data_IF_027927096564
#
_entry.id   IF_027927096564
#
_cell.length_a   1.000
_cell.length_b   1.000
_cell.length_c   1.000
_cell.angle_alpha   90.00
_cell.angle_beta   90.00
_cell.angle_gamma   90.00
#
_symmetry.space_group_name_H-M   'P 1'
#
loop_
_entity.id
_entity.type
_entity.pdbx_description
1 polymer ?
#
# COMPACT_ATOMS: atom_id res chain seq x y z
N UNK A 1 -11.73 2.36 -49.71
CA UNK A 1 -10.75 1.65 -48.10
C UNK A 1 -12.40 2.93 -47.46
N UNK A 2 -13.43 2.21 -47.09
CA UNK A 2 -14.51 2.63 -46.74
C UNK A 2 -13.77 2.66 -44.77
N UNK A 3 -13.92 3.96 -44.63
CA UNK A 3 -13.64 4.98 -43.14
C UNK A 3 -14.91 3.63 -42.09
N UNK A 4 -13.99 2.58 -40.85
CA UNK A 4 -14.67 2.01 -40.14
C UNK A 4 -15.48 2.82 -39.19
N UNK A 5 -16.73 3.17 -39.16
CA UNK A 5 -17.60 4.39 -38.28
C UNK A 5 -16.80 5.28 -37.47
N UNK A 6 -16.71 6.26 -37.60
CA UNK A 6 -15.57 6.99 -37.18
C UNK A 6 -16.30 7.27 -36.00
N UNK A 7 -17.08 7.25 -34.74
CA UNK A 7 -17.55 7.08 -34.18
C UNK A 7 -17.46 6.22 -32.92
N UNK A 8 -17.51 4.70 -33.78
CA UNK A 8 -17.61 3.45 -33.18
C UNK A 8 -16.00 3.34 -33.18
N UNK A 9 -15.18 3.27 -33.68
CA UNK A 9 -13.61 3.41 -34.23
C UNK A 9 -13.11 4.42 -32.94
N UNK A 10 -13.13 6.18 -32.91
CA UNK A 10 -12.92 6.93 -31.70
C UNK A 10 -13.15 6.36 -30.43
N UNK A 11 -14.42 5.49 -30.21
CA UNK A 11 -14.76 5.13 -28.67
C UNK A 11 -13.96 3.80 -28.48
N UNK A 12 -13.15 3.13 -29.79
CA UNK A 12 -12.54 2.24 -29.01
C UNK A 12 -11.07 2.29 -28.98
N UNK A 13 -10.64 3.48 -30.01
CA UNK A 13 -9.30 4.32 -29.71
C UNK A 13 -8.79 5.00 -27.96
N UNK A 14 -10.14 5.75 -27.79
CA UNK A 14 -10.36 6.00 -26.30
C UNK A 14 -9.69 5.04 -25.20
N UNK A 15 -10.65 3.93 -25.40
CA UNK A 15 -10.56 2.84 -24.48
C UNK A 15 -9.22 2.07 -24.17
N UNK A 16 -8.83 2.33 -25.43
CA UNK A 16 -6.86 1.71 -25.52
C UNK A 16 -5.86 2.54 -24.95
N UNK A 17 -6.39 3.93 -24.84
CA UNK A 17 -5.69 4.81 -24.10
C UNK A 17 -5.76 4.87 -23.03
N UNK A 18 -6.66 4.26 -22.47
CA UNK A 18 -6.87 4.27 -20.83
C UNK A 18 -6.37 2.94 -20.22
N UNK A 19 -6.80 2.02 -21.07
CA UNK A 19 -6.30 0.36 -20.60
C UNK A 19 -4.69 0.28 -20.99
N UNK A 20 -4.59 0.27 -22.51
CA UNK A 20 -3.65 -0.29 -22.61
C UNK A 20 -2.19 0.34 -22.75
N UNK A 21 -2.35 1.61 -22.95
CA UNK A 21 -0.87 2.21 -22.64
C UNK A 21 -0.43 2.70 -21.27
N UNK A 22 -1.30 2.72 -20.48
CA UNK A 22 -0.80 2.70 -19.15
C UNK A 22 -0.51 1.10 -18.59
N UNK A 23 -0.64 -0.07 -18.85
CA UNK A 23 -0.58 -1.41 -19.10
C UNK A 23 1.15 -0.93 -19.41
N UNK A 24 1.30 -1.39 -20.75
CA UNK A 24 2.45 -1.37 -21.20
C UNK A 24 3.64 -0.01 -20.06
N UNK A 25 2.75 1.21 -20.04
CA UNK A 25 4.07 1.74 -19.62
C UNK A 25 4.26 1.14 -18.11
N UNK A 26 3.95 0.62 -17.31
CA UNK A 26 3.60 -0.03 -16.15
C UNK A 26 4.65 -1.55 -16.52
N UNK A 27 4.85 -2.34 -17.80
CA UNK A 27 6.04 -2.93 -17.88
C UNK A 27 6.55 -2.81 -18.25
N UNK A 28 7.13 -1.73 -19.21
CA UNK A 28 8.57 -0.93 -19.41
C UNK A 28 9.28 -0.12 -18.35
N UNK A 29 7.98 0.64 -17.78
CA UNK A 29 9.13 1.07 -16.09
C UNK A 29 9.45 -0.03 -15.01
N UNK A 30 8.45 -0.78 -14.89
CA UNK A 30 8.99 -2.14 -13.65
C UNK A 30 9.53 -3.36 -14.18
N UNK A 31 9.97 -3.86 -15.55
CA UNK A 31 10.28 -4.70 -15.61
C UNK A 31 11.35 -4.64 -17.31
N UNK A 32 11.74 -3.20 -17.42
CA UNK A 32 12.45 -2.98 -18.49
C UNK A 32 11.84 -3.53 -19.73
N UNK A 33 11.07 -3.95 -19.90
CA UNK A 33 10.29 -4.87 -21.11
C UNK A 33 10.29 -3.99 -22.19
N UNK A 34 11.28 -4.27 -23.21
CA UNK A 34 11.26 -3.44 -24.51
C UNK A 34 11.19 -4.28 -25.90
N UNK A 35 11.08 -5.64 -25.84
CA UNK A 35 10.70 -6.01 -26.64
C UNK A 35 10.38 -7.89 -26.44
N UNK A 36 9.75 -7.88 -27.50
CA UNK A 36 9.26 -9.82 -28.06
C UNK A 36 10.37 -9.68 -27.56
N UNK A 37 10.61 -11.27 -26.60
CA UNK A 37 11.96 -12.58 -27.11
C UNK A 37 11.21 -13.31 -28.08
N UNK A 38 10.07 -13.66 -28.27
CA UNK A 38 9.51 -15.21 -28.86
C UNK A 38 8.70 -14.14 -30.02
N UNK A 39 8.58 -14.81 -31.12
CA UNK A 39 7.58 -15.34 -32.12
C UNK A 39 6.60 -16.04 -32.25
N UNK A 40 5.34 -15.41 -32.55
CA UNK A 40 4.55 -16.13 -32.99
C UNK A 40 3.53 -15.46 -31.38
N UNK A 41 2.31 -15.50 -32.55
CA UNK A 41 1.06 -14.98 -31.13
C UNK A 41 0.81 -15.93 -29.86
N UNK A 42 0.85 -17.37 -30.26
CA UNK A 42 0.65 -17.87 -28.29
C UNK A 42 2.02 -17.62 -27.59
N UNK A 43 3.29 -17.78 -28.39
CA UNK A 43 4.25 -17.49 -27.30
C UNK A 43 4.79 -16.26 -26.50
N UNK A 44 3.85 -15.13 -27.78
CA UNK A 44 3.96 -13.71 -27.06
C UNK A 44 2.84 -13.20 -25.73
N UNK A 45 2.26 -14.16 -26.56
CA UNK A 45 0.66 -14.02 -24.88
C UNK A 45 1.18 -14.98 -23.91
N UNK A 46 2.00 -16.33 -23.80
CA UNK A 46 2.78 -16.28 -22.69
C UNK A 46 3.83 -15.84 -22.21
N UNK A 47 4.73 -14.86 -22.93
CA UNK A 47 5.88 -14.28 -22.55
C UNK A 47 5.60 -12.60 -21.94
N UNK A 48 3.73 -12.80 -22.71
CA UNK A 48 3.19 -11.49 -21.56
C UNK A 48 2.58 -11.86 -20.35
N UNK A 49 2.28 -12.81 -20.20
CA UNK A 49 1.80 -14.00 -19.21
C UNK A 49 2.84 -13.49 -17.97
N UNK A 50 3.87 -14.14 -18.08
CA UNK A 50 4.98 -14.00 -16.99
C UNK A 50 5.15 -12.82 -16.93
N UNK A 51 5.24 -11.62 -17.58
CA UNK A 51 5.75 -10.46 -16.96
C UNK A 51 4.24 -9.91 -16.38
N UNK A 52 3.21 -9.77 -16.68
CA UNK A 52 2.09 -9.42 -15.98
C UNK A 52 2.27 -10.16 -14.03
N UNK A 53 2.53 -11.92 -14.44
CA UNK A 53 2.80 -12.47 -13.09
C UNK A 53 4.29 -11.63 -12.43
N UNK A 54 5.12 -11.67 -12.89
CA UNK A 54 5.93 -10.91 -12.09
C UNK A 54 5.50 -9.71 -10.84
N UNK A 55 4.94 -8.44 -12.51
CA UNK A 55 4.32 -7.36 -11.85
C UNK A 55 3.72 -7.61 -10.42
N UNK A 56 2.78 -8.77 -11.08
CA UNK A 56 1.74 -8.41 -9.29
C UNK A 56 2.20 -9.42 -8.21
N UNK A 57 3.54 -10.18 -8.34
CA UNK A 57 4.32 -10.72 -7.21
C UNK A 57 4.99 -9.31 -6.47
N UNK A 58 5.53 -8.34 -7.15
CA UNK A 58 6.07 -7.56 -7.15
C UNK A 58 5.12 -6.89 -6.06
N UNK A 59 4.05 -6.06 -6.43
CA UNK A 59 2.60 -5.47 -6.13
C UNK A 59 2.48 -6.44 -4.34
N UNK A 60 2.44 -7.91 -4.87
CA UNK A 60 1.46 -8.83 -3.58
C UNK A 60 2.45 -8.35 -2.22
N UNK A 61 4.62 -8.65 -2.60
CA UNK A 61 5.97 -8.34 -1.90
C UNK A 61 5.55 -6.70 -1.07
N UNK A 62 5.24 -5.85 -1.34
CA UNK A 62 5.07 -4.44 -1.17
C UNK A 62 4.19 -4.51 -0.05
N UNK A 63 2.93 -4.81 -0.52
CA UNK A 63 1.97 -4.90 0.09
C UNK A 63 1.64 -5.98 1.87
N UNK A 64 2.20 -7.00 1.24
CA UNK A 64 2.69 -7.35 2.52
C UNK A 64 3.61 -7.06 3.42
N UNK A 65 4.90 -6.03 2.90
CA UNK A 65 5.84 -5.45 3.74
C UNK A 65 5.04 -3.94 4.55
N UNK A 66 4.09 -3.34 3.49
CA UNK A 66 3.51 -2.58 4.16
C UNK A 66 2.29 -3.33 5.31
N UNK A 67 1.84 -4.29 5.45
CA UNK A 67 0.91 -5.02 6.14
C UNK A 67 1.99 -4.84 7.36
N UNK A 68 2.82 -5.44 7.00
CA UNK A 68 3.89 -6.21 8.49
C UNK A 68 4.46 -5.33 9.23
N UNK A 69 4.80 -4.02 8.71
CA UNK A 69 5.23 -2.75 8.95
C UNK A 69 4.11 -1.85 10.00
N UNK A 70 2.90 -1.89 9.21
CA UNK A 70 1.63 -1.13 10.03
C UNK A 70 1.19 -2.63 11.04
N UNK A 71 1.16 -3.39 11.36
CA UNK A 71 0.97 -4.48 12.47
C UNK A 71 2.69 -4.33 13.74
N UNK A 72 3.29 -4.09 13.19
CA UNK A 72 4.95 -3.65 13.83
C UNK A 72 4.15 -2.03 14.70
N UNK A 73 3.79 -0.92 13.98
CA UNK A 73 4.17 0.37 14.39
C UNK A 73 2.59 0.18 15.46
N UNK A 74 1.21 -1.21 14.89
CA UNK A 74 0.04 -0.64 15.99
C UNK A 74 0.73 -1.07 17.29
N UNK A 75 1.59 -2.83 17.10
CA UNK A 75 1.81 -3.41 18.22
C UNK A 75 3.06 -2.52 19.23
N UNK A 76 3.91 -1.71 18.49
CA UNK A 76 4.44 -0.77 19.34
C UNK A 76 3.92 0.65 20.20
N UNK A 77 2.75 0.69 19.23
CA UNK A 77 1.75 1.60 19.75
C UNK A 77 1.08 1.56 20.76
N UNK A 78 0.94 0.25 20.70
CA UNK A 78 -0.01 -0.78 22.22
C UNK A 78 1.01 -0.61 23.42
N UNK A 79 1.84 -0.96 22.73
CA UNK A 79 3.00 -1.38 23.99
C UNK A 79 3.40 -0.27 24.69
N UNK A 80 3.76 1.18 24.01
CA UNK A 80 3.37 2.34 24.12
C UNK A 80 2.84 3.35 25.19
N UNK A 81 1.06 2.27 24.70
CA UNK A 81 -0.13 2.94 25.68
C UNK A 81 0.01 2.16 27.06
N UNK A 82 0.49 1.02 26.94
CA UNK A 82 0.15 0.03 28.01
C UNK A 82 1.34 0.58 29.05
N UNK A 83 2.32 1.21 28.85
CA UNK A 83 3.39 1.79 29.42
C UNK A 83 3.16 2.96 30.04
N UNK A 84 2.29 3.81 29.32
CA UNK A 84 1.69 5.01 29.71
C UNK A 84 0.69 5.45 30.46
N UNK A 85 -0.07 4.61 30.13
CA UNK A 85 -1.42 4.17 31.17
C UNK A 85 -1.16 4.42 32.92
N UNK A 86 -0.16 3.27 33.43
CA UNK A 86 0.26 3.18 34.69
C UNK A 86 0.35 4.03 35.28
N UNK A 87 1.79 5.01 34.38
CA UNK A 87 2.37 6.21 34.62
C UNK A 87 1.12 7.09 34.83
N UNK A 88 -0.06 7.32 34.32
CA UNK A 88 -0.82 8.82 34.41
C UNK A 88 -1.46 7.98 35.60
N UNK A 89 -2.03 6.87 36.28
CA UNK A 89 -2.57 6.56 37.08
C UNK A 89 -1.39 6.90 38.87
N UNK A 90 -0.27 6.98 38.49
CA UNK A 90 0.99 6.83 40.01
C UNK A 90 0.65 8.65 40.06
N UNK A 91 0.68 9.41 38.99
CA UNK A 91 1.03 10.67 39.49
C UNK A 91 -0.47 11.30 39.96
N UNK A 92 -1.67 11.01 39.37
CA UNK A 92 -2.94 11.46 40.32
C UNK A 92 -2.72 11.04 41.87
N UNK A 93 -2.08 10.25 42.07
CA UNK A 93 -2.41 9.08 43.64
C UNK A 93 -1.34 10.06 44.65
N UNK A 94 -0.21 10.51 43.73
CA UNK A 94 0.66 11.46 44.93
C UNK A 94 0.27 12.69 44.73
N UNK A 95 -0.69 13.17 43.99
CA UNK A 95 -0.74 14.45 43.86
C UNK A 95 -1.76 14.84 45.68
N UNK A 96 -2.67 13.88 45.53
CA UNK A 96 -4.05 13.90 46.26
C UNK A 96 -3.11 13.36 47.33
N UNK A 97 -2.21 12.45 47.89
CA UNK A 97 -1.80 11.96 49.40
C UNK A 97 -0.83 13.22 49.73
N UNK A 98 -0.10 14.34 49.24
CA UNK A 98 -0.31 15.53 49.19
C UNK A 98 -0.90 16.39 50.14
N UNK A 99 -2.12 16.38 49.64
CA UNK A 99 -2.68 17.57 50.22
C UNK A 99 -3.52 17.23 51.06
N UNK A 100 -3.56 15.98 51.93
CA UNK A 100 -4.06 15.36 53.11
C UNK A 100 -3.42 15.52 54.38
N UNK A 101 -1.93 15.12 53.96
CA UNK A 101 -0.82 15.42 54.68
C UNK A 101 -0.40 16.69 55.57
N UNK A 102 -1.12 17.80 54.55
CA UNK A 102 -0.48 19.15 54.68
C UNK A 102 -2.19 19.75 56.02
N UNK A 103 -3.14 19.12 55.70
CA UNK A 103 -4.52 19.24 56.66
C UNK A 103 -4.40 18.65 58.13
N UNK A 104 -3.63 17.73 58.23
CA UNK A 104 -3.34 16.90 59.34
C UNK A 104 -2.60 17.39 60.63
N UNK A 105 -1.36 18.90 60.14
CA UNK A 105 -0.58 19.45 60.58
C UNK A 105 -0.89 20.59 60.73
N UNK A 106 -2.12 21.29 60.17
CA UNK A 106 -2.66 22.86 60.49
C UNK A 106 -3.59 22.21 61.78
N UNK A 107 -3.94 21.14 62.32
CA UNK A 107 -5.01 21.36 63.37
C UNK A 107 -4.46 21.17 64.80
#
# INVERSE_FOLDING_TARGET
KALINAEETGKIYKQRKIDVEPAFGNLKANLSFTRFSVRGKDKVVNELGFALMAINIRKLTAYRQLKSTNELKNKDLKMIFSFLNPCFFILETFGSASFFSYCSHSC
#
